data_IF_339674839815
#
_entry.id   IF_339674839815
#
_cell.length_a   1.000
_cell.length_b   1.000
_cell.length_c   1.000
_cell.angle_alpha   90.00
_cell.angle_beta   90.00
_cell.angle_gamma   90.00
#
_symmetry.space_group_name_H-M   'P 1'
#
loop_
_entity.id
_entity.type
_entity.pdbx_description
1 polymer ?
#
# COMPACT_ATOMS: atom_id res chain seq x y z
N UNK A 1 -3.29 16.08 -8.84
CA UNK A 1 -2.37 14.97 -7.91
C UNK A 1 -2.69 13.44 -8.83
N UNK A 2 -1.25 13.09 -9.41
CA UNK A 2 -1.65 11.65 -9.94
C UNK A 2 -1.13 10.32 -8.98
N UNK A 3 -1.90 9.66 -8.63
CA UNK A 3 -1.92 8.41 -7.71
C UNK A 3 -1.77 7.13 -8.81
N UNK A 4 -0.50 6.09 -8.60
CA UNK A 4 -1.04 4.42 -8.76
C UNK A 4 -1.48 3.91 -8.03
N UNK A 5 -2.19 2.73 -8.83
CA UNK A 5 -2.54 1.79 -7.94
C UNK A 5 -1.39 0.30 -8.26
N UNK A 6 -1.01 -0.17 -7.29
CA UNK A 6 -0.08 -1.17 -7.50
C UNK A 6 -0.53 -2.42 -6.66
N UNK A 7 -0.15 -3.36 -6.89
CA UNK A 7 -0.53 -4.55 -6.63
C UNK A 7 0.19 -4.79 -5.32
N UNK A 8 0.07 -5.49 -4.40
CA UNK A 8 0.98 -5.85 -3.19
C UNK A 8 0.73 -7.44 -3.11
N UNK A 9 1.98 -8.23 -2.98
CA UNK A 9 2.18 -9.59 -3.26
C UNK A 9 2.87 -9.45 -1.84
N UNK A 10 2.51 -11.24 -1.48
CA UNK A 10 3.38 -11.90 -0.55
C UNK A 10 4.61 -11.89 -0.78
N UNK A 11 5.52 -11.80 0.52
CA UNK A 11 6.88 -11.74 -0.10
C UNK A 11 7.76 -12.95 1.40
N UNK A 12 8.41 -13.43 1.13
CA UNK A 12 9.15 -14.22 1.88
C UNK A 12 10.54 -13.74 1.38
N UNK A 13 11.44 -14.16 2.50
CA UNK A 13 12.97 -13.90 3.10
C UNK A 13 14.15 -15.24 1.79
N UNK A 14 13.92 -14.93 1.17
CA UNK A 14 15.27 -15.71 0.22
C UNK A 14 16.52 -15.57 1.19
N UNK A 15 17.20 -16.35 1.79
CA UNK A 15 18.53 -16.48 2.47
C UNK A 15 19.50 -16.87 1.03
N UNK A 16 19.39 -17.21 0.24
CA UNK A 16 20.58 -17.60 -0.85
C UNK A 16 20.56 -16.65 -1.28
N UNK A 17 19.56 -15.88 -1.98
CA UNK A 17 19.45 -14.09 -2.73
C UNK A 17 19.81 -13.34 -1.59
N UNK A 18 19.87 -13.44 -0.64
CA UNK A 18 20.00 -12.43 0.37
C UNK A 18 18.74 -11.19 0.41
N UNK A 19 17.40 -11.45 0.10
CA UNK A 19 16.76 -10.63 -0.35
C UNK A 19 15.29 -11.11 -0.01
N UNK A 20 13.93 -9.68 -0.26
CA UNK A 20 12.57 -10.53 -0.32
C UNK A 20 12.36 -10.61 -1.83
N UNK A 21 11.77 -12.31 -1.63
CA UNK A 21 10.86 -12.68 -3.16
C UNK A 21 9.71 -12.72 -3.12
N UNK A 22 9.11 -12.60 -4.27
CA UNK A 22 7.69 -12.58 -3.92
C UNK A 22 7.29 -14.16 -4.51
N UNK A 23 5.91 -14.53 -3.46
CA UNK A 23 5.72 -16.00 -3.75
C UNK A 23 4.54 -15.90 -5.08
N UNK A 24 4.74 -14.56 -5.32
CA UNK A 24 3.13 -14.41 -6.43
C UNK A 24 1.84 -14.52 -6.03
N UNK A 25 1.63 -14.45 -4.76
CA UNK A 25 0.42 -13.94 -4.28
C UNK A 25 0.08 -13.28 -3.87
N UNK A 26 -1.17 -12.66 -4.52
CA UNK A 26 -1.80 -11.49 -4.36
C UNK A 26 -2.34 -11.17 -3.24
N UNK A 27 -2.30 -10.23 -2.39
CA UNK A 27 -2.40 -9.58 -0.85
C UNK A 27 -3.32 -8.62 -0.91
N UNK A 28 -3.27 -7.85 -2.06
CA UNK A 28 -3.88 -6.41 -2.09
C UNK A 28 -3.48 -5.48 -2.94
N UNK A 29 -3.72 -4.50 -2.86
CA UNK A 29 -3.29 -2.99 -3.46
C UNK A 29 -2.89 -1.92 -2.99
N UNK A 30 -1.74 -1.17 -3.15
CA UNK A 30 -1.65 -0.18 -2.60
C UNK A 30 -1.48 1.37 -3.29
N UNK A 31 -2.17 2.40 -2.80
CA UNK A 31 -1.90 3.79 -3.53
C UNK A 31 -1.26 4.14 -3.22
N UNK A 32 -0.13 4.47 -4.34
CA UNK A 32 1.34 5.95 -4.09
C UNK A 32 0.92 6.78 -4.91
N UNK A 33 1.55 7.77 -3.94
CA UNK A 33 1.39 9.49 -4.33
C UNK A 33 2.83 9.59 -5.07
N UNK A 34 2.11 11.09 -5.81
CA UNK A 34 3.55 10.83 -7.03
C UNK A 34 4.85 11.16 -6.18
N UNK A 35 5.38 11.37 -5.03
CA UNK A 35 6.42 11.10 -4.19
C UNK A 35 6.71 9.98 -3.64
N UNK A 36 6.24 8.70 -4.18
CA UNK A 36 6.33 7.19 -4.38
C UNK A 36 6.46 7.11 -3.02
N UNK A 37 5.38 8.01 -1.43
CA UNK A 37 5.11 7.73 -0.77
C UNK A 37 4.00 6.80 -0.56
N UNK A 38 3.44 5.49 -0.12
CA UNK A 38 2.70 4.77 0.17
C UNK A 38 1.24 5.62 1.04
N UNK A 39 0.29 6.03 0.42
CA UNK A 39 -0.92 6.65 0.98
C UNK A 39 -1.88 6.18 1.79
N UNK A 40 -2.29 4.64 1.53
CA UNK A 40 -3.55 3.90 1.61
C UNK A 40 -3.04 2.24 0.91
N UNK A 41 -3.64 1.44 1.62
CA UNK A 41 -4.09 0.09 1.12
C UNK A 41 -5.39 -0.40 1.17
N UNK A 42 -5.40 -1.70 0.16
CA UNK A 42 -6.24 -2.09 0.31
C UNK A 42 -6.57 -3.46 -0.40
N UNK A 43 -8.14 -4.44 -0.12
CA UNK A 43 -8.22 -5.64 -0.65
C UNK A 43 -8.34 -5.73 -2.53
N UNK A 44 -9.01 -4.86 -2.48
CA UNK A 44 -9.01 -3.87 -4.36
C UNK A 44 -8.52 -3.07 -4.32
N UNK A 45 -8.26 -2.57 -5.96
CA UNK A 45 -7.75 -1.40 -6.63
C UNK A 45 -8.20 -0.40 -5.94
N UNK A 46 -10.20 -0.32 -5.82
CA UNK A 46 -11.01 1.18 -5.36
C UNK A 46 -10.96 0.95 -4.36
N UNK A 47 -10.29 0.21 -3.08
CA UNK A 47 -10.46 0.56 -1.81
C UNK A 47 -9.16 1.20 -1.40
N UNK A 48 -8.22 0.98 -1.42
CA UNK A 48 -6.51 1.54 -1.65
C UNK A 48 -6.84 3.25 -2.13
N UNK A 49 -7.68 3.01 -2.99
CA UNK A 49 -7.66 4.59 -3.70
C UNK A 49 -8.60 4.88 -2.92
N UNK A 50 -9.67 4.79 -2.21
CA UNK A 50 -10.28 5.46 -1.38
C UNK A 50 -9.77 5.92 -0.05
N UNK A 51 -8.83 4.65 0.58
CA UNK A 51 -7.75 4.83 1.85
C UNK A 51 -6.95 6.05 1.05
N UNK A 52 -6.55 6.41 0.34
CA UNK A 52 -5.52 7.24 -0.20
C UNK A 52 -5.87 8.53 -0.37
N UNK A 53 -6.78 8.98 -0.81
CA UNK A 53 -7.70 9.83 -0.61
C UNK A 53 -8.32 10.55 0.41
N UNK A 54 -8.60 9.33 1.66
CA UNK A 54 -8.81 9.94 3.03
C UNK A 54 -7.67 10.22 3.82
N UNK A 55 -6.19 9.76 3.37
CA UNK A 55 -4.99 10.08 3.94
C UNK A 55 -4.68 11.54 3.20
N UNK A 56 -4.75 12.16 1.84
CA UNK A 56 -4.17 13.00 1.64
C UNK A 56 -5.41 14.52 2.17
N UNK A 57 -6.72 13.97 2.52
CA UNK A 57 -7.37 14.89 3.00
C UNK A 57 -7.51 15.46 4.17
N UNK A 58 -6.80 14.11 5.04
CA UNK A 58 -6.66 13.93 6.32
C UNK A 58 -5.51 15.12 6.61
N UNK A 59 -4.53 14.93 5.94
CA UNK A 59 -2.97 15.86 6.07
C UNK A 59 -4.01 17.45 5.53
N UNK A 60 -4.51 17.30 4.53
CA UNK A 60 -4.45 19.05 4.30
C UNK A 60 -5.61 19.53 5.28
N UNK A 61 -6.26 19.16 5.98
CA UNK A 61 -7.29 19.63 7.22
C UNK A 61 -6.66 19.64 8.47
N UNK A 62 -4.62 19.41 8.13
CA UNK A 62 -3.46 19.31 9.51
C UNK A 62 -3.88 18.06 10.48
N UNK A 63 -5.02 17.22 9.72
CA UNK A 63 -4.77 15.77 10.52
C UNK A 63 -2.89 15.27 10.51
N UNK A 64 -2.88 14.33 11.79
CA UNK A 64 -1.63 13.43 11.79
C UNK A 64 -0.96 12.92 10.76
N UNK A 65 0.05 13.13 10.13
CA UNK A 65 0.56 12.16 9.15
C UNK A 65 0.97 10.79 9.78
N UNK A 66 -0.50 9.80 9.40
CA UNK A 66 -0.34 8.52 10.30
C UNK A 66 0.40 7.73 9.13
N UNK A 67 1.42 6.82 9.27
CA UNK A 67 1.73 5.92 8.05
C UNK A 67 0.89 4.99 8.08
N UNK A 68 0.44 4.62 6.07
CA UNK A 68 -0.46 3.44 6.20
C UNK A 68 -0.42 2.10 6.64
N UNK A 69 -1.03 1.21 7.66
CA UNK A 69 -0.59 -0.19 7.70
C UNK A 69 -1.24 -0.95 6.51
N UNK A 70 -0.38 -1.43 6.16
CA UNK A 70 -1.10 -2.99 5.61
C UNK A 70 -2.08 -3.65 5.71
N UNK A 71 -3.14 -3.73 4.93
CA UNK A 71 -4.19 -4.83 5.20
C UNK A 71 -3.63 -6.11 4.71
N UNK A 72 -3.12 -6.73 5.77
CA UNK A 72 -2.56 -8.21 5.69
C UNK A 72 -3.87 -9.09 5.87
N UNK A 73 -4.60 -9.87 4.77
CA UNK A 73 -5.64 -10.78 5.08
C UNK A 73 -5.27 -11.70 5.72
N UNK A 74 -5.80 -11.94 7.17
CA UNK A 74 -5.51 -12.97 8.06
C UNK A 74 -6.20 -14.32 7.24
N UNK A 75 -5.49 -14.99 6.88
CA UNK A 75 -5.57 -16.76 6.50
C UNK A 75 -5.63 -17.57 7.39
#
# INVERSE_FOLDING_TARGET
>A
MVHTIEPVYRMYWSDAEGTYESTGELMGYQCVGADGRVLGYGEDPESALQAGYEAVWSLEKGGEDIPPSPVVAAH
#
